data_IF_369426976472
#
_entry.id   IF_369426976472
#
_cell.length_a   1.000
_cell.length_b   1.000
_cell.length_c   1.000
_cell.angle_alpha   90.00
_cell.angle_beta   90.00
_cell.angle_gamma   90.00
#
_symmetry.space_group_name_H-M   'P 1'
#
loop_
_entity.id
_entity.type
_entity.pdbx_description
1 polymer ?
#
# COMPACT_ATOMS: atom_id res chain seq x y z
N UNK A 1 36.57 -13.21 25.37
CA UNK A 1 36.37 -12.08 25.94
C UNK A 1 35.69 -11.54 24.21
N UNK A 2 34.42 -10.86 24.00
CA UNK A 2 34.01 -9.96 22.85
C UNK A 2 34.08 -8.32 23.26
N UNK A 3 34.87 -7.66 22.61
CA UNK A 3 34.83 -6.72 22.87
C UNK A 3 33.64 -5.81 22.71
N UNK A 4 33.58 -5.16 23.78
CA UNK A 4 32.44 -4.10 24.01
C UNK A 4 32.39 -2.83 22.99
N UNK A 5 31.84 -2.77 22.32
CA UNK A 5 31.56 -1.48 21.61
C UNK A 5 31.22 -0.57 22.41
N UNK A 6 32.16 0.06 22.55
CA UNK A 6 31.99 1.54 23.41
C UNK A 6 30.84 2.40 22.47
N UNK A 7 29.49 2.47 23.52
CA UNK A 7 28.80 3.75 22.80
C UNK A 7 29.43 4.85 22.35
N UNK A 8 30.05 5.51 21.55
CA UNK A 8 31.20 6.78 21.11
C UNK A 8 29.23 7.17 21.34
N UNK A 9 29.19 8.28 22.13
CA UNK A 9 28.03 9.63 21.79
C UNK A 9 28.07 9.85 20.45
N UNK A 10 27.12 9.90 19.71
CA UNK A 10 27.19 10.11 18.46
C UNK A 10 26.98 12.20 17.94
N UNK A 11 27.45 12.49 17.34
CA UNK A 11 27.80 13.91 17.28
C UNK A 11 26.26 14.49 16.94
N UNK A 12 25.83 15.54 17.61
CA UNK A 12 24.67 15.27 17.32
C UNK A 12 24.60 16.41 16.24
N UNK A 13 23.32 15.98 15.76
CA UNK A 13 22.84 15.94 13.90
C UNK A 13 24.10 15.22 12.93
N UNK A 14 24.53 14.06 12.84
CA UNK A 14 25.65 13.72 12.21
C UNK A 14 24.32 12.58 11.67
N UNK A 15 24.97 12.12 10.60
CA UNK A 15 24.17 11.02 9.31
C UNK A 15 23.58 10.24 10.46
N UNK A 16 24.42 9.27 11.24
CA UNK A 16 23.96 8.40 11.90
C UNK A 16 23.25 8.44 13.05
N UNK A 17 23.44 9.79 13.77
CA UNK A 17 22.28 10.46 14.68
C UNK A 17 21.05 10.51 14.02
N UNK A 18 20.78 10.74 12.73
CA UNK A 18 19.70 11.17 12.50
C UNK A 18 18.79 10.10 12.20
N UNK A 19 19.33 8.56 11.11
CA UNK A 19 18.89 7.51 11.35
C UNK A 19 18.43 6.75 12.44
N UNK A 20 19.31 6.96 13.96
CA UNK A 20 18.80 6.22 14.97
C UNK A 20 18.01 6.67 15.36
N UNK A 21 17.49 8.40 15.38
CA UNK A 21 16.26 8.90 16.15
C UNK A 21 15.30 9.61 15.13
N UNK A 22 15.45 9.09 14.26
CA UNK A 22 14.37 9.29 13.11
C UNK A 22 12.85 9.08 13.66
N UNK A 23 12.46 8.96 14.41
CA UNK A 23 10.95 8.42 15.20
C UNK A 23 10.94 9.69 16.05
N UNK A 24 11.80 10.03 16.69
CA UNK A 24 11.71 10.62 17.79
C UNK A 24 11.62 12.14 16.90
N UNK A 25 12.74 12.77 16.58
CA UNK A 25 12.47 14.07 15.43
C UNK A 25 10.97 14.02 14.68
N UNK A 26 11.11 13.11 14.16
CA UNK A 26 9.29 13.03 13.98
C UNK A 26 8.10 12.90 14.66
N UNK A 27 8.25 12.52 15.55
CA UNK A 27 7.68 13.23 17.28
C UNK A 27 7.59 14.43 17.54
N UNK A 28 9.01 15.03 17.79
CA UNK A 28 9.16 16.30 17.81
C UNK A 28 8.26 17.00 16.83
N UNK A 29 8.36 17.10 15.76
CA UNK A 29 7.88 17.83 14.80
C UNK A 29 6.53 17.58 14.72
N UNK A 30 5.73 16.54 14.78
CA UNK A 30 4.02 16.36 15.20
C UNK A 30 3.88 17.32 16.59
N UNK A 31 4.59 17.43 17.89
CA UNK A 31 4.65 18.15 18.73
C UNK A 31 4.41 19.18 18.82
N UNK A 32 5.63 19.90 18.43
CA UNK A 32 5.93 21.11 17.48
C UNK A 32 4.53 21.79 17.27
N UNK A 33 3.67 20.98 16.00
CA UNK A 33 2.72 21.39 15.11
C UNK A 33 1.67 20.94 16.27
N UNK A 34 1.25 20.18 17.01
CA UNK A 34 0.13 20.28 17.75
C UNK A 34 0.33 21.15 18.98
N UNK A 35 1.03 21.45 19.33
CA UNK A 35 1.58 22.61 20.48
C UNK A 35 1.50 23.90 19.33
N UNK A 36 1.64 24.09 18.47
CA UNK A 36 1.41 25.18 17.72
C UNK A 36 -0.45 25.68 17.72
N UNK A 37 -0.88 24.95 18.01
CA UNK A 37 -2.85 24.70 18.64
C UNK A 37 -3.47 25.38 19.32
N UNK A 38 -1.93 25.59 20.41
CA UNK A 38 -2.64 26.17 22.01
C UNK A 38 -2.49 27.38 21.57
N UNK A 39 -1.77 28.23 20.82
CA UNK A 39 -1.74 29.50 20.70
C UNK A 39 -2.06 30.24 19.41
N UNK A 40 -3.07 31.21 19.83
CA UNK A 40 -4.59 31.85 19.10
C UNK A 40 -3.55 31.97 17.29
N UNK A 41 -2.25 32.79 17.38
CA UNK A 41 -1.64 32.75 16.04
C UNK A 41 -1.37 32.19 15.11
N UNK A 42 -0.06 31.39 15.79
CA UNK A 42 0.45 29.28 15.49
C UNK A 42 -0.59 28.55 14.81
N UNK A 43 -1.77 28.54 15.76
CA UNK A 43 -2.91 27.77 15.50
C UNK A 43 -3.87 27.97 14.09
N UNK A 44 -3.57 28.97 13.26
CA UNK A 44 -3.85 29.25 12.11
C UNK A 44 -3.21 28.85 10.84
N UNK A 45 -1.75 28.56 11.28
CA UNK A 45 -0.92 27.87 10.74
C UNK A 45 -0.97 26.48 10.65
N UNK A 46 -1.20 25.72 11.86
CA UNK A 46 -0.80 24.47 12.50
C UNK A 46 -2.30 23.58 12.41
N UNK A 47 -3.07 24.63 11.97
CA UNK A 47 -4.68 23.34 11.61
C UNK A 47 -4.40 23.09 10.09
N UNK A 48 -3.41 23.93 9.11
CA UNK A 48 -3.39 23.44 8.05
C UNK A 48 -3.00 22.19 7.85
N UNK A 49 -2.21 21.68 8.36
CA UNK A 49 -1.67 20.80 8.61
C UNK A 49 -2.09 19.36 9.01
N UNK A 50 -3.15 19.65 10.45
CA UNK A 50 -4.03 18.55 11.10
C UNK A 50 -5.18 18.17 10.13
N UNK A 51 -5.69 19.32 10.09
CA UNK A 51 -7.82 19.23 9.67
C UNK A 51 -7.15 18.84 8.26
N UNK A 52 -8.79 18.06 7.81
CA UNK A 52 -9.05 17.92 6.46
C UNK A 52 -9.36 19.15 5.85
N UNK A 53 -8.69 19.63 4.55
CA UNK A 53 -9.11 20.95 4.09
C UNK A 53 -10.46 20.75 3.59
N UNK A 54 -10.51 22.23 3.12
CA UNK A 54 -11.86 22.11 2.30
C UNK A 54 -13.19 21.47 2.12
N UNK A 55 -13.29 21.81 3.25
CA UNK A 55 -14.99 21.63 3.99
C UNK A 55 -16.07 22.74 2.95
N UNK A 56 -16.73 21.85 2.53
CA UNK A 56 -18.24 22.42 1.72
C UNK A 56 -19.49 21.94 2.47
N UNK A 57 -20.24 22.55 3.32
CA UNK A 57 -21.22 22.45 3.64
C UNK A 57 -22.88 22.93 2.86
N UNK A 58 -23.28 21.44 2.65
CA UNK A 58 -24.85 21.78 1.22
C UNK A 58 -25.92 22.08 2.48
N UNK A 59 -26.58 22.93 2.63
CA UNK A 59 -28.09 23.52 3.19
C UNK A 59 -29.11 22.79 2.38
N UNK A 60 -29.69 22.04 2.59
CA UNK A 60 -31.46 21.39 1.72
C UNK A 60 -32.00 22.73 2.28
N UNK A 61 -33.22 22.83 1.26
CA UNK A 61 -33.69 24.32 1.39
C UNK A 61 -34.99 24.40 3.00
N UNK A 62 -34.88 22.79 3.19
CA UNK A 62 -36.05 22.79 4.77
C UNK A 62 -35.42 22.73 6.15
N UNK A 63 -34.03 23.06 6.07
CA UNK A 63 -33.36 23.48 7.25
C UNK A 63 -32.82 21.94 8.05
N UNK A 64 -33.31 21.16 7.86
CA UNK A 64 -33.35 19.56 8.85
C UNK A 64 -31.99 19.05 8.88
N UNK A 65 -30.86 18.99 7.71
CA UNK A 65 -30.26 18.18 7.31
C UNK A 65 -28.95 18.93 6.73
N UNK A 66 -28.09 19.27 6.95
CA UNK A 66 -26.19 19.30 6.82
C UNK A 66 -25.86 18.36 6.42
N UNK A 67 -25.45 18.61 5.31
CA UNK A 67 -24.09 17.40 4.22
C UNK A 67 -22.95 17.73 4.44
N UNK A 68 -22.17 17.76 4.99
CA UNK A 68 -20.69 18.42 5.08
C UNK A 68 -19.86 17.16 3.96
N UNK A 69 -19.40 17.86 2.88
CA UNK A 69 -18.48 17.24 2.33
C UNK A 69 -17.13 17.73 1.86
N UNK A 70 -16.23 17.59 0.84
CA UNK A 70 -14.86 18.09 1.05
C UNK A 70 -14.42 17.83 -0.67
N UNK A 71 -13.59 19.05 -1.06
CA UNK A 71 -13.23 19.25 -2.03
C UNK A 71 -11.88 18.81 -1.87
N UNK A 72 -10.67 18.47 -3.05
CA UNK A 72 -9.25 18.09 -2.92
C UNK A 72 -8.67 19.67 -3.73
N UNK A 73 -7.70 19.94 -2.70
CA UNK A 73 -7.38 21.43 -2.89
C UNK A 73 -5.11 21.04 -2.37
N UNK A 74 -4.48 22.27 -3.27
CA UNK A 74 -3.49 21.91 -2.59
C UNK A 74 -2.88 22.34 -1.28
N UNK A 75 -3.44 22.62 -0.42
CA UNK A 75 -3.13 22.83 1.02
C UNK A 75 -3.60 21.37 1.71
N UNK A 76 -3.99 20.20 1.00
CA UNK A 76 -3.95 18.74 0.98
C UNK A 76 -2.16 18.15 1.50
N UNK A 77 -1.63 18.91 0.70
CA UNK A 77 -0.53 18.45 0.87
C UNK A 77 0.47 18.66 1.95
N UNK A 78 -0.24 19.21 2.58
CA UNK A 78 0.36 20.23 4.15
C UNK A 78 -0.01 19.11 5.16
N UNK A 79 -1.38 18.63 4.92
CA UNK A 79 -1.76 17.66 5.32
C UNK A 79 -1.13 15.75 5.55
N UNK A 80 -1.40 15.70 4.31
CA UNK A 80 -0.39 14.37 3.44
C UNK A 80 1.33 14.87 4.25
N UNK A 81 2.06 15.55 4.49
CA UNK A 81 3.05 15.59 4.88
C UNK A 81 2.98 15.78 6.10
N UNK A 82 1.97 16.23 7.20
CA UNK A 82 1.58 15.85 8.66
C UNK A 82 1.31 14.55 8.77
N UNK A 83 0.22 13.74 7.57
CA UNK A 83 0.43 12.10 8.06
C UNK A 83 1.13 11.63 8.07
N UNK A 84 2.65 11.93 7.29
CA UNK A 84 3.23 11.17 6.39
C UNK A 84 4.50 11.28 7.54
N UNK A 85 4.62 12.17 8.63
CA UNK A 85 5.51 12.38 10.10
C UNK A 85 5.00 11.18 11.08
N UNK A 86 3.35 10.97 11.01
CA UNK A 86 2.26 10.34 11.99
C UNK A 86 2.34 8.77 11.33
N UNK A 87 2.94 8.49 9.93
CA UNK A 87 3.04 7.55 9.29
C UNK A 87 4.34 6.22 10.22
N UNK A 88 5.39 7.75 9.72
CA UNK A 88 6.53 7.27 10.41
C UNK A 88 7.10 7.23 11.96
N UNK A 89 6.40 7.63 12.71
CA UNK A 89 6.24 7.24 14.16
C UNK A 89 5.25 5.53 14.28
N UNK A 90 4.09 5.50 13.68
CA UNK A 90 3.44 4.42 13.37
C UNK A 90 4.25 3.26 13.15
N UNK A 91 5.03 3.14 12.08
CA UNK A 91 6.18 1.95 11.47
C UNK A 91 6.63 2.23 12.50
N UNK A 92 7.55 2.66 13.51
CA UNK A 92 8.62 2.66 14.06
C UNK A 92 8.19 1.66 15.48
N UNK A 93 7.09 2.16 16.18
CA UNK A 93 6.06 1.70 17.25
C UNK A 93 5.68 0.18 16.73
N UNK A 94 5.52 -0.22 15.40
CA UNK A 94 4.68 -1.63 15.14
C UNK A 94 5.94 -2.25 14.93
N UNK A 95 7.45 -1.25 14.36
CA UNK A 95 8.84 -2.47 14.47
C UNK A 95 9.16 -2.78 15.55
N UNK A 96 9.16 -1.84 16.52
CA UNK A 96 9.77 -1.57 17.89
C UNK A 96 9.11 -2.97 18.71
N UNK A 97 7.72 -2.47 18.89
CA UNK A 97 6.94 -2.91 19.75
C UNK A 97 6.04 -5.00 19.44
N UNK A 98 6.19 -4.73 17.93
CA UNK A 98 5.38 -5.77 17.57
C UNK A 98 6.52 -6.45 16.76
N UNK A 99 6.98 -6.13 15.59
CA UNK A 99 8.01 -7.25 14.64
C UNK A 99 9.46 -7.43 15.13
N UNK A 100 9.80 -6.47 16.03
CA UNK A 100 11.25 -7.21 16.67
C UNK A 100 10.82 -7.99 17.79
N UNK A 101 9.60 -8.27 18.70
CA UNK A 101 9.56 -8.87 19.74
C UNK A 101 9.35 -10.23 19.68
N UNK A 102 8.74 -10.35 17.87
CA UNK A 102 7.86 -11.52 17.02
C UNK A 102 9.53 -12.35 16.76
N UNK A 103 10.45 -11.99 16.35
CA UNK A 103 11.42 -11.68 15.65
C UNK A 103 12.66 -12.40 16.62
N UNK A 104 12.51 -11.61 17.89
CA UNK A 104 13.55 -12.46 19.34
C UNK A 104 12.76 -13.40 19.56
N UNK A 105 11.64 -14.18 19.13
CA UNK A 105 10.78 -15.20 19.18
C UNK A 105 11.29 -16.29 18.64
N UNK A 106 11.54 -16.06 17.72
CA UNK A 106 11.65 -16.78 16.28
C UNK A 106 13.29 -17.15 15.73
N UNK A 107 13.57 -16.26 16.22
CA UNK A 107 15.58 -16.70 16.01
C UNK A 107 16.16 -16.43 14.70
N UNK A 108 15.33 -15.86 13.95
CA UNK A 108 15.69 -15.63 12.60
C UNK A 108 16.78 -15.05 12.01
N UNK A 109 17.31 -15.95 11.15
CA UNK A 109 18.60 -15.31 10.18
C UNK A 109 18.59 -14.00 10.02
N UNK A 110 19.63 -13.20 9.98
CA UNK A 110 19.35 -11.84 9.46
C UNK A 110 18.92 -11.46 8.35
N UNK A 111 19.13 -12.06 7.05
CA UNK A 111 18.61 -11.61 5.90
C UNK A 111 17.03 -12.14 5.83
N UNK A 112 16.51 -12.99 6.67
CA UNK A 112 15.21 -13.70 7.20
C UNK A 112 14.46 -12.12 7.67
N UNK A 113 15.29 -11.81 8.66
CA UNK A 113 14.28 -11.20 9.47
C UNK A 113 14.40 -10.18 8.94
N UNK A 114 15.02 -9.13 7.84
CA UNK A 114 14.93 -7.87 7.20
C UNK A 114 13.64 -8.18 6.41
N UNK A 115 13.09 -9.52 5.63
CA UNK A 115 12.42 -9.73 4.66
C UNK A 115 10.94 -9.49 5.59
N UNK A 116 11.43 -10.61 6.87
CA UNK A 116 10.33 -10.50 7.89
C UNK A 116 9.43 -9.45 8.19
N UNK A 117 10.58 -8.51 8.29
CA UNK A 117 10.26 -6.65 8.82
C UNK A 117 9.39 -6.19 8.11
N UNK A 118 10.11 -6.13 6.25
CA UNK A 118 9.34 -5.59 5.09
C UNK A 118 7.88 -6.07 4.89
N UNK A 119 7.46 -7.63 5.09
CA UNK A 119 6.41 -8.23 4.86
C UNK A 119 5.39 -7.75 6.56
N UNK A 120 6.04 -7.59 7.17
CA UNK A 120 5.12 -7.38 8.44
C UNK A 120 4.75 -6.07 8.90
N UNK A 121 5.20 -5.17 8.42
CA UNK A 121 5.04 -3.76 8.27
C UNK A 121 3.91 -3.33 6.93
N UNK A 122 4.28 -4.40 6.35
CA UNK A 122 2.90 -4.26 4.86
C UNK A 122 1.70 -4.85 5.11
N UNK A 123 2.03 -6.23 5.68
CA UNK A 123 1.00 -6.89 6.04
C UNK A 123 0.01 -6.15 7.72
N UNK A 124 0.36 -5.32 8.35
CA UNK A 124 0.05 -4.58 9.15
C UNK A 124 -1.12 -3.53 8.19
N UNK A 125 -0.60 -2.48 7.76
CA UNK A 125 -0.67 -1.42 6.54
C UNK A 125 -1.81 -2.14 5.44
N UNK A 126 -1.50 -3.38 4.91
CA UNK A 126 -2.85 -3.67 3.92
C UNK A 126 -3.92 -4.31 4.89
N UNK A 127 -3.79 -4.56 6.04
CA UNK A 127 -5.06 -5.16 7.32
C UNK A 127 -5.62 -4.12 7.26
N UNK A 128 -4.87 -3.13 7.93
CA UNK A 128 -5.47 -1.82 8.28
C UNK A 128 -6.40 -1.02 6.98
N UNK A 129 -5.64 -1.14 5.84
CA UNK A 129 -6.42 -0.31 4.77
C UNK A 129 -7.43 -0.90 3.85
N UNK A 130 -7.25 -2.75 4.77
CA UNK A 130 -8.39 -3.19 3.39
C UNK A 130 -9.71 -2.78 4.75
N UNK A 131 -9.66 -2.93 5.78
CA UNK A 131 -10.90 -2.96 6.66
C UNK A 131 -11.31 -1.97 6.52
N UNK A 132 -10.24 -0.32 6.69
CA UNK A 132 -10.99 1.20 6.37
C UNK A 132 -11.46 1.19 5.18
N UNK A 133 -11.19 0.35 3.81
CA UNK A 133 -11.68 1.04 2.67
C UNK A 133 -12.63 0.14 2.66
N UNK A 134 -12.54 -0.98 2.72
CA UNK A 134 -13.84 -1.66 2.83
C UNK A 134 -15.34 -1.12 3.87
N UNK A 135 -14.86 -0.69 5.02
CA UNK A 135 -15.93 -0.04 5.57
C UNK A 135 -16.66 1.03 5.22
N UNK A 136 -15.49 1.75 4.39
CA UNK A 136 -16.19 3.16 3.15
C UNK A 136 -16.76 3.05 2.56
N UNK A 137 -16.43 1.90 1.16
CA UNK A 137 -17.03 1.25 0.23
C UNK A 137 -18.68 0.65 0.65
N UNK A 138 -18.66 0.12 2.05
CA UNK A 138 -19.99 -0.42 2.67
C UNK A 138 -20.61 0.89 2.61
N UNK A 139 -20.37 1.68 3.45
CA UNK A 139 -20.83 3.23 3.64
C UNK A 139 -21.45 3.85 2.93
N UNK A 140 -20.61 4.24 1.66
CA UNK A 140 -20.87 4.58 0.44
C UNK A 140 -21.83 4.03 -0.53
N UNK A 141 -22.14 2.48 -0.19
CA UNK A 141 -22.94 2.01 -1.09
C UNK A 141 -24.25 1.68 -0.18
N UNK A 142 -24.28 2.31 0.68
CA UNK A 142 -25.42 2.57 1.55
C UNK A 142 -26.19 4.01 1.52
N UNK A 143 -25.38 5.10 1.50
CA UNK A 143 -25.63 6.31 0.98
C UNK A 143 -26.40 6.45 -0.35
N UNK A 144 -26.12 5.21 -1.33
CA UNK A 144 -26.36 5.77 -2.96
C UNK A 144 -27.63 4.95 -3.08
N UNK A 145 -28.13 4.24 -2.42
CA UNK A 145 -29.57 2.91 -2.43
C UNK A 145 -29.35 2.35 -3.58
N UNK A 146 -28.91 2.87 -4.88
CA UNK A 146 -28.40 2.23 -6.31
C UNK A 146 -27.38 1.63 -6.27
N UNK A 147 -27.15 0.22 -6.94
CA UNK A 147 -26.27 -0.39 -7.23
C UNK A 147 -25.31 -0.38 -8.55
N UNK A 148 -26.19 0.70 -8.88
CA UNK A 148 -26.00 1.20 -10.64
C UNK A 148 -25.39 2.29 -10.68
N UNK A 149 -24.38 3.21 -9.29
CA UNK A 149 -24.15 5.05 -9.69
C UNK A 149 -22.88 4.87 -9.93
N UNK A 150 -21.45 3.62 -10.51
CA UNK A 150 -20.48 4.33 -10.83
C UNK A 150 -20.46 5.52 -11.48
N UNK A 151 -21.34 5.56 -12.81
CA UNK A 151 -20.83 6.49 -13.65
C UNK A 151 -22.14 7.79 -13.90
N UNK A 152 -23.11 7.36 -12.88
CA UNK A 152 -24.79 8.23 -13.78
C UNK A 152 -24.02 10.14 -13.42
N UNK A 153 -23.07 10.19 -12.32
CA UNK A 153 -22.94 11.89 -12.44
C UNK A 153 -21.34 12.20 -11.90
N UNK A 154 -20.65 11.66 -13.00
CA UNK A 154 -19.02 11.84 -12.98
C UNK A 154 -18.35 13.21 -12.39
N UNK A 155 -19.31 14.24 -12.66
CA UNK A 155 -19.08 15.40 -11.28
C UNK A 155 -19.42 14.76 -9.95
N UNK A 156 -18.79 13.86 -9.73
CA UNK A 156 -18.69 13.74 -7.78
C UNK A 156 -17.38 14.37 -7.03
N UNK A 157 -17.32 15.94 -7.73
CA UNK A 157 -16.12 16.73 -7.15
C UNK A 157 -16.35 16.85 -5.36
N UNK A 158 -17.29 16.67 -4.93
CA UNK A 158 -17.63 16.15 -3.37
C UNK A 158 -17.45 14.82 -2.94
N UNK A 159 -15.98 14.58 -2.21
CA UNK A 159 -15.70 13.03 -1.10
C UNK A 159 -16.70 13.55 0.12
N UNK A 160 -17.13 12.12 0.81
CA UNK A 160 -17.27 12.22 2.36
C UNK A 160 -15.94 12.47 3.15
N UNK A 161 -16.12 12.87 4.29
CA UNK A 161 -14.43 13.06 4.88
C UNK A 161 -13.73 11.63 5.18
N UNK A 162 -14.45 10.72 5.04
CA UNK A 162 -13.77 9.26 5.67
C UNK A 162 -13.23 9.51 4.26
N UNK A 163 -13.74 9.37 2.73
CA UNK A 163 -13.18 9.22 1.57
C UNK A 163 -11.89 9.69 1.58
N UNK A 164 -11.79 11.19 1.71
CA UNK A 164 -10.74 12.27 1.93
C UNK A 164 -9.62 12.05 2.64
N UNK A 165 -9.54 11.75 3.41
CA UNK A 165 -9.05 11.36 4.84
C UNK A 165 -8.76 10.39 4.45
N UNK A 166 -9.31 8.75 4.12
CA UNK A 166 -8.50 7.68 3.69
C UNK A 166 -7.36 7.73 2.48
N UNK A 167 -7.51 8.79 1.76
CA UNK A 167 -6.75 9.02 0.34
C UNK A 167 -5.44 9.61 0.87
N UNK A 168 -6.13 10.99 1.88
CA UNK A 168 -4.71 11.53 2.48
C UNK A 168 -3.65 10.44 2.85
N UNK A 169 -4.49 9.75 3.95
CA UNK A 169 -3.21 8.70 4.55
C UNK A 169 -2.87 7.53 4.26
N UNK A 170 -3.92 6.86 2.64
CA UNK A 170 -2.88 6.14 1.40
C UNK A 170 -1.68 6.50 1.05
N UNK A 171 -2.15 8.02 0.80
CA UNK A 171 -1.19 8.75 0.03
C UNK A 171 0.67 9.16 0.81
N UNK A 172 -0.05 10.01 2.24
CA UNK A 172 0.79 9.86 3.38
C UNK A 172 1.90 8.74 3.82
N UNK A 173 1.51 7.11 3.82
CA UNK A 173 1.97 6.07 3.51
C UNK A 173 2.63 5.81 2.94
N UNK A 174 2.31 5.94 1.84
CA UNK A 174 3.05 5.43 0.62
C UNK A 174 4.73 6.33 0.47
N UNK A 175 3.82 7.90 0.44
CA UNK A 175 5.48 8.88 1.02
C UNK A 175 6.45 8.56 1.89
N UNK A 176 5.91 8.07 3.52
CA UNK A 176 6.75 7.40 4.48
C UNK A 176 7.74 6.65 4.22
N UNK A 177 7.41 5.72 3.34
CA UNK A 177 8.56 4.41 2.24
C UNK A 177 9.31 5.22 1.90
N UNK A 178 9.34 6.28 1.39
CA UNK A 178 10.66 6.78 0.82
C UNK A 178 11.78 7.39 1.89
N UNK A 179 11.63 8.42 3.03
CA UNK A 179 12.75 8.08 3.33
C UNK A 179 12.58 6.76 4.65
N UNK A 180 12.00 5.64 5.07
CA UNK A 180 12.11 4.72 5.36
C UNK A 180 13.21 3.79 4.76
N UNK A 181 13.10 3.83 3.36
CA UNK A 181 14.58 3.22 2.52
C UNK A 181 15.68 3.41 2.54
N UNK A 182 15.86 4.78 3.78
CA UNK A 182 16.94 5.24 3.69
C UNK A 182 17.22 4.99 5.11
N UNK A 183 16.27 5.48 6.37
CA UNK A 183 16.57 4.60 7.53
C UNK A 183 16.81 3.05 8.14
N UNK A 184 16.41 2.36 7.20
CA UNK A 184 16.47 0.77 7.09
C UNK A 184 18.11 0.54 6.94
N UNK A 185 18.49 1.37 5.76
CA UNK A 185 19.60 1.08 5.44
C UNK A 185 19.58 -0.31 4.58
N UNK A 186 18.62 0.08 3.65
CA UNK A 186 18.12 -1.38 2.55
C UNK A 186 19.73 -1.57 1.95
N UNK A 187 19.43 -2.69 1.05
CA UNK A 187 20.25 -2.84 0.22
C UNK A 187 20.56 -2.35 -1.00
N UNK A 188 21.55 -1.65 -1.21
CA UNK A 188 21.84 -1.15 -2.72
C UNK A 188 20.98 -1.77 -3.95
N UNK A 189 20.96 -3.20 -3.89
CA UNK A 189 20.46 -4.21 -5.44
C UNK A 189 18.44 -4.06 -5.07
N UNK A 190 18.27 -3.78 -3.95
CA UNK A 190 16.63 -3.83 -3.20
C UNK A 190 16.24 -2.48 -3.93
N UNK A 191 16.91 -1.43 -3.65
CA UNK A 191 16.48 -0.12 -3.75
C UNK A 191 15.36 0.46 -5.16
N UNK A 192 16.07 -0.30 -5.84
CA UNK A 192 15.37 0.20 -6.92
C UNK A 192 14.14 -0.71 -7.61
N UNK A 193 13.80 -1.91 -6.69
CA UNK A 193 12.51 -2.14 -7.18
C UNK A 193 11.42 -1.86 -5.91
N UNK A 194 11.94 -1.80 -5.01
CA UNK A 194 11.43 -1.07 -3.98
C UNK A 194 10.51 0.51 -4.04
N UNK A 195 11.39 0.96 -4.83
CA UNK A 195 11.09 2.80 -4.90
C UNK A 195 9.79 2.41 -6.41
N UNK A 196 10.07 1.95 -7.61
CA UNK A 196 9.18 1.66 -8.51
C UNK A 196 7.94 1.29 -7.95
N UNK A 197 7.88 0.02 -6.86
CA UNK A 197 6.50 0.08 -6.11
C UNK A 197 6.08 0.89 -5.47
N UNK A 198 6.52 1.75 -4.35
CA UNK A 198 6.23 2.83 -4.12
C UNK A 198 5.74 4.05 -5.00
N UNK A 199 6.61 4.21 -5.79
CA UNK A 199 6.19 5.21 -6.83
C UNK A 199 4.96 5.14 -7.71
N UNK A 200 4.82 3.49 -8.09
CA UNK A 200 3.49 3.33 -8.76
C UNK A 200 2.13 3.18 -7.94
N UNK A 201 2.43 3.16 -6.59
CA UNK A 201 1.25 3.29 -5.38
C UNK A 201 1.01 4.92 -5.42
N UNK A 202 2.14 5.58 -4.88
CA UNK A 202 1.86 7.26 -5.21
C UNK A 202 1.10 7.63 -6.43
N UNK A 203 1.80 7.50 -7.74
CA UNK A 203 1.06 7.85 -8.83
C UNK A 203 -0.27 7.22 -9.05
N UNK A 204 -0.63 5.88 -8.98
CA UNK A 204 -2.33 5.67 -8.42
C UNK A 204 -3.69 6.18 -7.84
N UNK A 205 -2.58 6.35 -6.81
CA UNK A 205 -3.81 7.30 -5.08
C UNK A 205 -3.54 8.00 -5.56
N UNK A 206 -2.72 9.16 -6.18
CA UNK A 206 -2.39 10.21 -6.12
C UNK A 206 -3.62 11.03 -7.24
N UNK A 207 -3.32 10.30 -8.67
CA UNK A 207 -3.85 10.00 -9.68
C UNK A 207 -5.62 10.15 -9.14
N UNK A 208 -6.03 9.14 -8.61
CA UNK A 208 -7.35 8.75 -8.23
C UNK A 208 -7.99 9.95 -7.41
N UNK A 209 -7.04 10.46 -6.73
CA UNK A 209 -7.49 11.50 -5.48
C UNK A 209 -7.43 13.10 -6.54
N UNK A 210 -6.43 13.11 -7.20
CA UNK A 210 -6.73 14.18 -8.39
C UNK A 210 -7.07 14.55 -9.28
N UNK A 211 -7.88 13.44 -9.76
CA UNK A 211 -8.29 13.20 -10.93
C UNK A 211 -9.98 12.86 -10.85
N UNK A 212 -10.27 13.15 -9.37
CA UNK A 212 -11.80 12.95 -8.67
C UNK A 212 -12.19 11.34 -8.90
N UNK A 213 -11.35 10.40 -9.35
CA UNK A 213 -11.33 9.14 -9.58
C UNK A 213 -12.08 8.29 -8.65
N UNK A 214 -12.45 9.04 -7.06
CA UNK A 214 -11.89 8.10 -5.84
C UNK A 214 -13.04 6.86 -5.85
N UNK A 215 -13.92 7.24 -6.26
CA UNK A 215 -14.98 6.06 -5.67
C UNK A 215 -14.25 4.73 -6.85
N UNK A 216 -14.16 5.06 -8.34
CA UNK A 216 -13.37 3.69 -8.83
C UNK A 216 -11.90 3.22 -8.30
N UNK A 217 -11.02 4.13 -7.89
CA UNK A 217 -9.70 3.89 -6.81
C UNK A 217 -10.04 3.11 -5.62
N UNK A 218 -11.49 3.52 -5.01
CA UNK A 218 -11.51 3.12 -3.77
C UNK A 218 -12.17 1.05 -4.48
N UNK A 219 -12.73 1.17 -5.31
CA UNK A 219 -13.40 0.25 -5.51
C UNK A 219 -12.21 -0.80 -6.00
N UNK A 220 -11.03 -0.16 -7.17
CA UNK A 220 -9.76 -1.34 -7.39
C UNK A 220 -8.40 -2.11 -6.03
N UNK A 221 -8.56 -0.38 -5.22
CA UNK A 221 -7.51 -0.17 -4.19
C UNK A 221 -7.96 -1.53 -2.95
N UNK A 222 -9.45 -1.77 -2.75
CA UNK A 222 -9.50 -2.68 -1.32
C UNK A 222 -9.49 -3.94 -2.10
N UNK A 223 -9.75 -4.14 -3.01
CA UNK A 223 -9.61 -5.85 -3.62
C UNK A 223 -7.99 -6.20 -3.27
N UNK A 224 -7.10 -5.11 -4.38
CA UNK A 224 -6.04 -4.82 -4.69
C UNK A 224 -5.17 -5.18 -2.82
N UNK A 225 -5.45 -4.39 -2.08
CA UNK A 225 -5.29 -5.06 -0.91
C UNK A 225 -5.53 -5.94 0.24
N UNK A 226 -6.17 -6.28 -0.07
CA UNK A 226 -6.97 -7.75 0.26
C UNK A 226 -5.83 -8.51 -0.39
N UNK A 227 -5.34 -8.97 -1.66
CA UNK A 227 -4.79 -9.68 -2.23
C UNK A 227 -3.09 -9.86 -1.32
N UNK A 228 -2.94 -8.16 -1.80
CA UNK A 228 -1.48 -8.30 -1.03
C UNK A 228 -1.20 -8.43 0.33
N UNK A 229 -2.33 -8.40 1.15
CA UNK A 229 -2.54 -8.98 2.66
C UNK A 229 -2.22 -9.89 2.65
N UNK A 230 -2.89 -10.98 1.68
CA UNK A 230 -2.84 -12.67 2.19
C UNK A 230 -1.57 -13.44 1.36
N UNK A 231 -1.03 -12.26 0.86
CA UNK A 231 0.75 -12.81 -0.07
C UNK A 231 1.18 -12.60 1.38
N UNK A 232 1.86 -11.53 2.40
CA UNK A 232 2.12 -10.57 3.08
C UNK A 232 2.33 -12.02 4.45
N UNK A 233 0.61 -11.76 4.54
CA UNK A 233 0.44 -12.89 6.25
C UNK A 233 1.37 -14.44 5.86
N UNK A 234 0.89 -14.72 4.02
CA UNK A 234 1.64 -16.05 3.90
C UNK A 234 3.05 -16.13 4.25
N UNK A 235 4.02 -14.65 3.75
CA UNK A 235 5.14 -14.44 3.72
C UNK A 235 5.89 -14.52 5.75
N UNK A 236 4.73 -14.09 6.87
CA UNK A 236 5.13 -14.38 7.66
C UNK A 236 5.07 -16.00 8.51
N UNK A 237 3.91 -16.27 7.99
CA UNK A 237 3.38 -17.69 8.27
C UNK A 237 5.04 -18.67 7.95
N UNK A 238 5.28 -18.27 6.64
CA UNK A 238 6.28 -19.07 6.07
C UNK A 238 7.77 -18.81 6.61
N UNK A 239 7.64 -17.81 7.01
CA UNK A 239 8.82 -17.73 8.02
C UNK A 239 8.84 -17.93 9.58
N UNK A 240 8.33 -18.06 9.92
CA UNK A 240 7.79 -18.54 11.32
C UNK A 240 7.72 -20.21 11.65
N UNK A 241 7.70 -20.75 10.40
CA UNK A 241 8.34 -22.52 10.45
C UNK A 241 6.85 -22.62 9.91
N UNK A 242 5.54 -22.29 9.96
CA UNK A 242 4.63 -23.31 9.52
C UNK A 242 4.30 -23.20 7.75
N UNK A 243 4.49 -24.25 7.62
CA UNK A 243 4.85 -24.44 5.90
C UNK A 243 3.19 -24.67 5.44
N UNK A 244 2.76 -22.96 5.11
CA UNK A 244 0.89 -23.14 5.10
C UNK A 244 1.26 -22.77 3.43
N UNK A 245 1.85 -23.64 2.77
CA UNK A 245 1.48 -24.02 0.87
C UNK A 245 0.09 -23.60 0.62
N UNK A 246 -1.18 -23.78 1.41
CA UNK A 246 -2.18 -23.48 1.03
C UNK A 246 -2.39 -21.68 0.90
N UNK A 247 -1.74 -21.03 1.56
CA UNK A 247 -1.75 -19.53 1.79
C UNK A 247 -1.23 -18.65 0.39
N UNK A 248 -0.27 -19.33 0.04
CA UNK A 248 0.27 -19.01 -1.52
C UNK A 248 -0.74 -19.33 -2.43
N UNK A 249 -0.81 -20.46 -2.56
CA UNK A 249 -2.11 -20.64 -3.64
C UNK A 249 -3.10 -20.04 -3.76
N UNK A 250 -3.85 -19.76 -2.33
CA UNK A 250 -4.98 -19.05 -2.16
C UNK A 250 -4.43 -17.52 -2.88
N UNK A 251 -3.23 -16.77 -2.44
CA UNK A 251 -2.81 -15.76 -2.71
C UNK A 251 -2.83 -15.98 -4.51
N UNK A 252 -2.47 -16.76 -5.06
CA UNK A 252 -2.17 -16.70 -6.50
C UNK A 252 -3.37 -16.62 -7.35
N UNK A 253 -4.63 -17.41 -6.62
CA UNK A 253 -5.69 -17.60 -7.58
C UNK A 253 -6.54 -16.26 -7.29
N UNK A 254 -6.53 -15.87 -6.45
CA UNK A 254 -7.28 -14.40 -6.03
C UNK A 254 -6.37 -13.14 -6.22
N UNK A 255 -5.31 -13.23 -6.77
CA UNK A 255 -4.01 -12.61 -7.37
C UNK A 255 -4.75 -12.02 -8.56
N UNK A 256 -4.71 -13.63 -9.78
CA UNK A 256 -5.26 -13.37 -11.03
C UNK A 256 -6.25 -12.87 -10.83
N UNK A 257 -7.32 -13.54 -10.19
CA UNK A 257 -8.69 -12.97 -10.53
C UNK A 257 -9.28 -11.41 -10.14
N UNK A 258 -7.75 -10.24 -9.50
CA UNK A 258 -8.30 -9.46 -8.81
C UNK A 258 -7.39 -8.50 -10.09
N UNK A 259 -6.47 -9.18 -10.76
CA UNK A 259 -6.35 -8.17 -11.74
C UNK A 259 -7.08 -8.34 -12.83
N UNK A 260 -7.73 -9.21 -13.54
CA UNK A 260 -8.92 -9.40 -14.22
C UNK A 260 -10.06 -8.43 -13.86
N UNK A 261 -10.52 -8.55 -12.76
CA UNK A 261 -11.46 -7.18 -12.11
C UNK A 261 -10.85 -5.75 -11.99
N UNK A 262 -9.61 -5.78 -12.28
CA UNK A 262 -8.58 -4.48 -12.06
C UNK A 262 -8.97 -4.09 -13.74
N UNK A 263 -8.95 -4.95 -14.62
CA UNK A 263 -8.74 -4.38 -16.46
C UNK A 263 -9.99 -4.63 -16.46
N UNK A 264 -11.30 -5.07 -16.21
CA UNK A 264 -12.37 -5.28 -16.67
C UNK A 264 -13.07 -3.97 -16.55
N UNK A 265 -12.88 -3.53 -14.82
CA UNK A 265 -13.54 -2.33 -14.29
C UNK A 265 -12.87 -1.12 -14.92
N UNK A 266 -11.42 -1.06 -15.34
CA UNK A 266 -10.84 0.34 -16.08
C UNK A 266 -11.09 0.46 -17.36
N UNK A 267 -11.42 -0.89 -18.09
CA UNK A 267 -11.98 -0.91 -19.26
C UNK A 267 -13.51 -0.26 -19.12
N UNK A 268 -14.39 -0.67 -18.72
CA UNK A 268 -15.36 -0.50 -18.31
C UNK A 268 -15.81 1.42 -18.22
N UNK A 269 -14.89 1.62 -17.18
CA UNK A 269 -14.98 2.84 -16.77
C UNK A 269 -14.72 4.11 -17.98
N UNK A 270 -13.03 3.77 -18.23
CA UNK A 270 -12.58 4.63 -19.08
C UNK A 270 -12.98 4.39 -20.87
N UNK A 271 -13.49 3.41 -21.16
CA UNK A 271 -13.80 2.92 -22.45
C UNK A 271 -14.78 3.14 -22.61
N UNK A 272 -16.04 2.82 -21.88
CA UNK A 272 -17.58 3.13 -22.09
C UNK A 272 -18.15 4.18 -21.14
N UNK A 273 -18.23 3.87 -19.89
CA UNK A 273 -18.57 4.91 -18.74
C UNK A 273 -18.28 6.25 -19.66
N UNK A 274 -16.80 7.00 -19.16
CA UNK A 274 -16.72 7.78 -19.46
C UNK A 274 -16.87 8.80 -20.94
N UNK A 275 -16.81 7.57 -21.67
CA UNK A 275 -16.84 7.97 -23.14
C UNK A 275 -18.12 8.47 -23.44
N UNK A 276 -19.33 8.24 -22.19
CA UNK A 276 -20.61 8.37 -23.24
C UNK A 276 -20.70 10.04 -22.88
N UNK A 277 -20.10 10.40 -21.85
CA UNK A 277 -20.10 12.17 -21.75
C UNK A 277 -19.00 13.48 -21.64
N UNK A 278 -18.42 12.98 -23.39
CA UNK A 278 -16.79 13.32 -23.21
C UNK A 278 -17.17 14.90 -22.92
N UNK A 279 -16.18 15.64 -22.62
CA UNK A 279 -16.54 17.24 -22.81
C UNK A 279 -15.05 17.39 -23.53
N UNK A 280 -15.62 18.35 -24.80
CA UNK A 280 -15.05 18.64 -25.84
C UNK A 280 -13.63 19.96 -25.24
N UNK A 281 -14.16 20.08 -23.89
CA UNK A 281 -13.10 21.39 -23.15
C UNK A 281 -12.52 20.79 -21.54
N UNK A 282 -11.62 21.65 -21.63
CA UNK A 282 -11.19 21.06 -19.83
C UNK A 282 -11.11 21.92 -19.00
N UNK A 283 -12.77 22.05 -18.36
CA UNK A 283 -12.90 23.29 -17.20
C UNK A 283 -12.29 22.66 -16.08
N UNK A 284 -11.01 23.50 -15.65
CA UNK A 284 -10.03 23.25 -14.11
C UNK A 284 -11.71 24.01 -13.22
N UNK A 285 -12.18 24.61 -13.41
CA UNK A 285 -13.35 24.87 -12.61
C UNK A 285 -14.26 24.19 -11.84
N UNK A 286 -14.24 23.52 -12.85
CA UNK A 286 -15.77 22.43 -12.47
C UNK A 286 -15.32 20.82 -11.73
N UNK A 287 -14.23 20.58 -11.88
CA UNK A 287 -13.80 19.52 -11.42
C UNK A 287 -13.56 18.22 -12.08
N UNK A 288 -14.39 18.65 -13.38
CA UNK A 288 -14.21 17.79 -14.35
C UNK A 288 -13.08 17.39 -15.59
N UNK A 289 -12.61 16.62 -15.26
CA UNK A 289 -11.11 15.95 -15.83
C UNK A 289 -11.14 15.01 -17.06
N UNK A 290 -12.44 15.04 -17.87
CA UNK A 290 -12.88 13.80 -18.27
C UNK A 290 -12.44 14.62 -19.59
N UNK A 291 -11.57 14.20 -20.21
CA UNK A 291 -11.00 14.63 -21.75
C UNK A 291 -10.18 12.95 -22.11
N UNK A 292 -9.87 12.92 -23.26
CA UNK A 292 -9.88 12.08 -23.89
C UNK A 292 -8.30 11.34 -23.74
N UNK A 293 -7.36 12.88 -23.74
CA UNK A 293 -6.18 12.49 -23.15
C UNK A 293 -6.14 12.05 -21.77
N UNK A 294 -6.45 12.29 -21.02
CA UNK A 294 -6.44 11.92 -19.39
C UNK A 294 -7.09 10.33 -19.54
N UNK A 295 -8.67 10.13 -20.37
CA UNK A 295 -9.00 8.37 -20.37
C UNK A 295 -7.98 7.48 -20.66
N UNK A 296 -7.33 8.13 -21.99
CA UNK A 296 -6.21 6.97 -22.34
C UNK A 296 -4.69 7.22 -21.71
N UNK A 297 -4.72 8.28 -20.88
CA UNK A 297 -3.69 8.34 -20.07
C UNK A 297 -3.46 7.42 -18.33
N UNK A 298 -4.66 7.37 -18.07
CA UNK A 298 -5.41 6.40 -16.88
C UNK A 298 -5.23 4.81 -17.41
N UNK A 299 -6.11 4.40 -18.20
CA UNK A 299 -6.27 3.52 -18.87
C UNK A 299 -4.87 2.61 -19.23
N UNK A 300 -3.42 3.58 -19.92
CA UNK A 300 -2.91 3.39 -20.22
C UNK A 300 -1.85 2.46 -19.07
N UNK A 301 -2.10 3.86 -18.17
CA UNK A 301 -0.91 3.46 -17.10
C UNK A 301 -1.53 2.36 -16.30
N UNK A 302 -2.77 1.84 -16.32
CA UNK A 302 -3.63 0.85 -15.35
C UNK A 302 -2.97 -0.52 -16.09
N UNK A 303 -3.40 -0.14 -17.61
CA UNK A 303 -3.14 -1.72 -18.43
C UNK A 303 -1.66 -1.95 -18.19
N UNK A 304 -0.52 -0.91 -18.53
CA UNK A 304 1.10 -1.36 -18.78
C UNK A 304 1.26 -1.42 -16.83
N UNK A 305 0.74 -1.00 -16.12
CA UNK A 305 0.90 -1.81 -14.66
C UNK A 305 0.42 -2.76 -14.49
N UNK A 306 -0.87 -3.48 -14.45
CA UNK A 306 -1.07 -4.79 -14.78
C UNK A 306 -0.18 -5.62 -15.65
N UNK A 307 -0.27 -5.06 -16.84
CA UNK A 307 0.77 -6.47 -17.72
C UNK A 307 2.04 -6.33 -16.95
N UNK A 308 2.75 -5.11 -16.00
CA UNK A 308 3.93 -5.36 -15.53
C UNK A 308 3.83 -6.12 -14.36
N UNK A 309 2.57 -6.22 -13.73
CA UNK A 309 2.51 -7.47 -12.18
C UNK A 309 2.41 -8.81 -12.99
N UNK A 310 1.50 -8.95 -14.31
CA UNK A 310 1.52 -10.39 -14.21
C UNK A 310 2.83 -11.12 -14.97
N UNK A 311 3.82 -9.99 -15.70
CA UNK A 311 4.76 -10.29 -16.43
C UNK A 311 5.84 -11.11 -15.11
N UNK A 312 6.15 -10.17 -14.15
CA UNK A 312 6.69 -10.75 -12.68
C UNK A 312 6.18 -11.76 -12.32
N UNK A 313 4.84 -11.87 -11.87
CA UNK A 313 4.15 -13.13 -11.52
C UNK A 313 4.36 -14.51 -12.30
N UNK A 314 4.30 -14.16 -13.82
CA UNK A 314 4.37 -15.21 -14.11
C UNK A 314 5.63 -15.73 -14.18
N UNK A 315 6.62 -15.00 -14.20
CA UNK A 315 8.38 -15.13 -14.52
C UNK A 315 8.45 -16.03 -12.72
N UNK A 316 7.57 -15.23 -11.71
CA UNK A 316 8.08 -16.09 -10.58
C UNK A 316 7.44 -17.42 -10.69
N UNK A 317 6.35 -17.83 -11.14
CA UNK A 317 5.51 -18.84 -11.49
C UNK A 317 6.18 -19.93 -11.43
N UNK A 318 6.72 -19.66 -12.93
CA UNK A 318 7.61 -20.28 -14.18
C UNK A 318 9.15 -20.74 -13.36
N UNK A 319 9.72 -19.97 -12.27
CA UNK A 319 10.44 -20.04 -11.24
C UNK A 319 10.45 -20.90 -10.25
N UNK A 320 9.47 -21.14 -9.94
CA UNK A 320 8.99 -21.96 -8.93
C UNK A 320 8.38 -23.52 -9.38
N UNK A 321 8.02 -23.33 -10.86
CA UNK A 321 7.60 -24.52 -11.36
C UNK A 321 9.00 -24.99 -11.83
N UNK A 322 9.73 -24.77 -12.16
CA UNK A 322 11.45 -25.24 -12.90
C UNK A 322 11.63 -26.00 -11.49
N UNK A 323 11.80 -25.24 -10.68
CA UNK A 323 12.82 -25.43 -9.32
C UNK A 323 11.89 -27.10 -8.84
N UNK A 324 10.57 -26.86 -8.68
CA UNK A 324 10.04 -28.25 -8.72
C UNK A 324 10.20 -29.78 -9.66
N UNK A 325 10.17 -29.03 -10.62
CA UNK A 325 10.10 -30.15 -11.34
C UNK A 325 12.08 -30.63 -11.03
N UNK A 326 12.81 -29.77 -11.14
CA UNK A 326 14.24 -30.01 -11.19
C UNK A 326 14.09 -31.34 -9.58
N UNK A 327 13.81 -30.68 -8.83
CA UNK A 327 13.72 -31.64 -7.22
C UNK A 327 12.67 -32.94 -7.25
N UNK A 328 11.54 -33.26 -8.27
CA UNK A 328 11.54 -33.91 -8.90
C UNK A 328 11.80 -35.13 -9.28
N UNK A 329 12.85 -34.33 -10.62
CA UNK A 329 13.51 -35.31 -10.94
C UNK A 329 15.00 -35.88 -10.54
N UNK A 330 15.27 -34.74 -9.29
CA UNK A 330 16.34 -34.92 -8.05
C UNK A 330 15.84 -36.63 -7.46
N UNK A 331 14.87 -36.45 -6.73
CA UNK A 331 14.09 -37.41 -5.84
C UNK A 331 13.71 -38.71 -6.58
N UNK A 332 13.62 -38.72 -8.05
CA UNK A 332 13.20 -39.89 -8.77
C UNK A 332 14.53 -40.86 -9.19
N UNK A 333 15.63 -39.87 -9.41
CA UNK A 333 16.95 -40.31 -9.79
C UNK A 333 17.64 -40.98 -8.43
N UNK A 334 17.41 -40.19 -7.59
CA UNK A 334 17.95 -40.81 -6.04
C UNK A 334 17.16 -42.30 -5.93
N UNK A 335 15.68 -42.30 -5.84
CA UNK A 335 15.14 -43.08 -5.97
C UNK A 335 15.21 -44.61 -6.49
N UNK A 336 15.75 -44.17 -7.78
CA UNK A 336 16.31 -45.63 -8.47
C UNK A 336 17.72 -45.92 -8.62
N UNK A 337 18.55 -44.71 -7.98
CA UNK A 337 19.88 -45.44 -7.23
C UNK A 337 19.56 -46.10 -6.28
N UNK A 338 18.84 -45.75 -5.42
CA UNK A 338 18.90 -46.49 -4.58
C UNK A 338 18.20 -48.30 -4.68
N UNK A 339 16.88 -48.32 -5.16
CA UNK A 339 17.14 -49.73 -5.56
C UNK A 339 17.35 -50.28 -6.39
N UNK A 340 18.37 -49.56 -7.25
CA UNK A 340 19.74 -50.70 -7.31
C UNK A 340 20.36 -51.20 -7.07
N UNK A 341 20.86 -50.05 -5.66
CA UNK A 341 21.44 -50.67 -4.80
C UNK A 341 20.81 -51.98 -4.01
N UNK A 342 19.77 -51.74 -3.77
CA UNK A 342 19.16 -53.04 -2.62
C UNK A 342 18.97 -53.94 -3.39
N UNK A 343 19.24 -54.22 -5.07
CA UNK A 343 19.21 -55.15 -5.47
C UNK A 343 20.65 -55.81 -5.55
N UNK A 344 21.17 -55.10 -5.29
CA UNK A 344 22.43 -56.12 -5.35
C UNK A 344 23.01 -56.47 -4.14
N UNK A 345 22.99 -56.24 -2.67
CA UNK A 345 23.08 -56.44 -1.49
C UNK A 345 21.86 -57.48 -0.94
N UNK A 346 21.80 -58.82 -0.19
CA UNK A 346 23.07 -59.56 -0.68
C UNK A 346 22.46 -61.13 -1.07
N UNK A 347 23.12 -61.53 -2.05
CA UNK A 347 23.25 -62.73 -2.14
C UNK A 347 24.55 -63.48 -1.92
N UNK A 348 25.12 -63.54 -0.60
CA UNK A 348 26.49 -63.84 0.45
C UNK A 348 25.95 -64.19 1.88
N UNK A 349 25.72 -65.90 1.90
CA UNK A 349 25.56 -66.21 3.08
C UNK A 349 25.17 -67.45 2.76
#
# INVERSE_FOLDING_TARGET
>A
MGLRRKNKSLAVLSHEFVIQNHADIASCLVMCLLLGLMFEDPAKYAIIFIAVQYNVTYTTDDNSEQFHFYDSGPKDIATIFFYMLIAINLHAVIQEYILNKINRRLHLSKTKCSKFNESGQLAFFYLFSFIWGASILNAVRRIHDEPNITWKDYSHSHMLFQVKFFYICQIAYWLHALPELYFQKIRKEDIPRQLCYICLYIVHISGAYILNLQHLGLILMVPHYLVELIFHASCLFYFSGENKQKGFTIWALLFVMVRLLTLTLSVLTFGFGLARIENPHFPITDGNFDVLPVRIGCLGAVCLTQAWMMWKFINFQLKKWRKHVKNQIAKKIIATTKNKQTKKEPNRG
#
